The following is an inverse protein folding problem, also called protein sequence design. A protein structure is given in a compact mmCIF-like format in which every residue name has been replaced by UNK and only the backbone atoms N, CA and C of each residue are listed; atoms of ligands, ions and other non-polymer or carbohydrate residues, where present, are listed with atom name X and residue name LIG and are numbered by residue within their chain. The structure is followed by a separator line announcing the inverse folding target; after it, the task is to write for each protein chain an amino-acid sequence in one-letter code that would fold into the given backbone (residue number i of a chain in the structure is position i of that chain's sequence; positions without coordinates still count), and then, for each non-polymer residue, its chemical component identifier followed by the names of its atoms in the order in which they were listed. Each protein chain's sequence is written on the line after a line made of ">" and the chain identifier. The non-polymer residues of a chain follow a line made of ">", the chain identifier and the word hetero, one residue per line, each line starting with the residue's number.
data_IF_642484502752
#
_entry.id   IF_642484502752
#
_cell.length_a   1.000
_cell.length_b   1.000
_cell.length_c   1.000
_cell.angle_alpha   90.00
_cell.angle_beta   90.00
_cell.angle_gamma   90.00
#
_symmetry.space_group_name_H-M   'P 1'
#
loop_
_entity.id
_entity.type
_entity.pdbx_description
1 polymer ?
#
# COMPACT_ATOMS: atom_id res chain seq x y z
N UNK A 1 28.78 -9.81 -5.33
CA UNK A 1 26.93 -11.11 -4.60
C UNK A 1 27.38 -11.91 -6.01
N UNK A 2 28.24 -13.07 -6.00
CA UNK A 2 28.60 -14.40 -6.65
C UNK A 2 27.30 -14.88 -6.43
N UNK A 3 26.81 -15.46 -7.65
CA UNK A 3 24.95 -15.93 -7.99
C UNK A 3 25.18 -17.87 -7.83
N UNK A 4 25.16 -18.14 -6.28
CA UNK A 4 25.21 -19.36 -6.20
C UNK A 4 23.80 -20.06 -6.14
N UNK A 5 22.86 -19.34 -6.05
CA UNK A 5 21.14 -19.79 -6.06
C UNK A 5 20.38 -19.14 -7.31
N UNK A 6 20.15 -20.20 -8.37
CA UNK A 6 19.33 -20.01 -9.50
C UNK A 6 17.51 -19.48 -9.11
N UNK A 7 17.72 -18.39 -8.90
CA UNK A 7 16.47 -17.31 -8.38
C UNK A 7 15.60 -17.33 -9.69
N UNK A 8 14.18 -18.43 -9.76
CA UNK A 8 13.48 -17.81 -10.56
C UNK A 8 12.93 -16.60 -10.50
N UNK A 9 13.33 -15.70 -11.54
CA UNK A 9 12.65 -14.25 -11.67
C UNK A 9 11.63 -14.40 -12.65
N UNK A 10 10.74 -13.64 -12.26
CA UNK A 10 9.42 -13.95 -13.34
C UNK A 10 9.62 -12.51 -13.56
N UNK A 11 10.45 -11.59 -14.17
CA UNK A 11 10.14 -10.54 -14.97
C UNK A 11 9.21 -10.11 -15.88
N UNK A 12 8.26 -9.08 -15.06
CA UNK A 12 6.88 -8.39 -15.93
C UNK A 12 7.55 -8.62 -17.30
N UNK A 13 6.70 -9.08 -18.69
CA UNK A 13 7.20 -9.07 -20.09
C UNK A 13 6.94 -7.37 -20.22
N UNK A 14 5.75 -6.74 -19.42
CA UNK A 14 5.89 -5.37 -19.95
C UNK A 14 5.49 -4.51 -18.51
N UNK A 15 6.02 -3.85 -18.08
CA UNK A 15 6.66 -2.95 -16.97
C UNK A 15 5.98 -1.66 -17.41
N UNK A 16 5.59 -1.71 -18.56
CA UNK A 16 4.74 -0.18 -18.44
C UNK A 16 3.53 0.32 -17.90
N UNK A 17 2.70 -0.62 -17.69
CA UNK A 17 1.59 -0.42 -16.83
C UNK A 17 1.75 -0.21 -15.65
N UNK A 18 2.34 -0.88 -15.01
CA UNK A 18 3.20 -0.82 -13.99
C UNK A 18 3.40 0.46 -13.42
N UNK A 19 4.22 1.40 -13.87
CA UNK A 19 5.25 1.94 -14.11
C UNK A 19 3.76 3.42 -14.47
N UNK A 20 2.54 3.65 -15.07
CA UNK A 20 2.26 4.30 -15.56
C UNK A 20 0.98 4.17 -13.94
N UNK A 21 0.84 3.42 -13.35
CA UNK A 21 -0.29 3.05 -12.08
C UNK A 21 0.58 4.25 -11.00
N UNK A 22 2.17 3.79 -10.85
CA UNK A 22 2.76 3.94 -9.81
C UNK A 22 2.93 5.57 -10.22
N UNK A 23 3.12 6.08 -11.07
CA UNK A 23 3.25 7.46 -11.56
C UNK A 23 2.07 8.88 -11.14
N UNK A 24 0.65 7.77 -11.65
CA UNK A 24 -0.98 8.54 -10.76
C UNK A 24 -0.38 7.96 -9.42
N UNK A 25 -0.16 6.80 -8.93
CA UNK A 25 -0.15 7.19 -7.36
C UNK A 25 0.79 8.22 -6.73
N UNK A 26 1.93 8.30 -7.06
CA UNK A 26 3.06 9.67 -7.11
C UNK A 26 2.29 10.74 -7.54
N UNK A 27 1.72 11.16 -7.85
CA UNK A 27 0.59 12.28 -8.65
C UNK A 27 0.10 12.56 -7.30
N UNK A 28 -0.88 11.85 -6.85
CA UNK A 28 -1.89 12.11 -6.16
C UNK A 28 -1.60 12.06 -5.20
N UNK A 29 -0.39 11.32 -4.50
CA UNK A 29 0.45 11.65 -2.71
C UNK A 29 0.85 12.58 -2.86
N UNK A 30 1.76 13.22 -3.98
CA UNK A 30 2.36 14.68 -4.26
C UNK A 30 1.61 15.86 -4.41
N UNK A 31 -0.42 15.50 -4.35
CA UNK A 31 -1.15 16.71 -4.62
C UNK A 31 -1.36 17.37 -6.03
N UNK A 32 -0.73 16.80 -6.87
CA UNK A 32 -0.54 17.39 -8.12
C UNK A 32 -1.70 16.61 -9.35
N UNK A 33 -2.48 15.89 -8.65
CA UNK A 33 -3.71 15.09 -9.54
C UNK A 33 -4.65 14.75 -8.64
N UNK A 34 -6.09 14.79 -8.75
CA UNK A 34 -6.84 14.37 -8.11
C UNK A 34 -7.16 12.55 -8.41
N UNK A 35 -6.89 11.64 -7.28
CA UNK A 35 -7.12 10.63 -7.12
C UNK A 35 -8.47 10.19 -7.33
N UNK A 36 -8.34 9.17 -8.99
CA UNK A 36 -9.44 8.38 -8.90
C UNK A 36 -9.73 7.20 -8.35
N UNK A 37 -11.32 6.53 -7.93
CA UNK A 37 -11.57 6.04 -7.24
C UNK A 37 -10.41 4.57 -6.80
N UNK A 38 -10.28 4.35 -8.25
CA UNK A 38 -9.00 3.08 -8.30
C UNK A 38 -7.58 3.49 -7.78
N UNK A 39 -7.24 4.15 -7.40
CA UNK A 39 -6.04 4.74 -7.02
C UNK A 39 -6.13 5.25 -5.70
N UNK A 40 -7.14 5.57 -4.99
CA UNK A 40 -7.43 6.29 -4.14
C UNK A 40 -7.85 4.74 -3.04
N UNK A 41 -8.18 3.38 -3.61
CA UNK A 41 -8.56 2.27 -3.60
C UNK A 41 -6.99 1.42 -2.97
N UNK A 42 -5.98 1.93 -4.27
CA UNK A 42 -4.49 1.13 -4.12
C UNK A 42 -4.04 1.83 -2.78
N UNK A 43 -4.30 3.45 -2.66
CA UNK A 43 -3.20 3.74 -1.37
C UNK A 43 -3.75 3.47 -0.56
N UNK A 44 -5.01 3.36 -0.22
CA UNK A 44 -5.75 2.49 1.02
C UNK A 44 -5.16 1.53 1.37
N UNK A 45 -4.79 0.63 0.37
CA UNK A 45 -4.64 -0.88 0.80
C UNK A 45 -2.87 -1.04 1.11
N UNK A 46 -2.13 0.19 0.52
CA UNK A 46 -0.91 0.49 1.07
C UNK A 46 -0.43 0.87 1.97
N UNK A 47 -1.24 1.61 2.66
CA UNK A 47 -1.33 2.43 4.47
C UNK A 47 -2.04 1.24 4.86
N UNK A 48 -3.07 0.53 4.59
CA UNK A 48 -3.61 -0.04 5.49
C UNK A 48 -2.14 -1.52 5.79
N UNK A 49 -1.54 -1.58 4.89
CA UNK A 49 0.13 -2.29 4.96
C UNK A 49 1.16 -1.64 5.44
N UNK A 50 1.06 -0.71 6.08
CA UNK A 50 2.28 0.09 6.38
C UNK A 50 3.60 -0.35 5.35
N UNK A 51 2.99 -0.15 4.31
CA UNK A 51 4.38 -0.31 3.00
C UNK A 51 4.31 0.80 2.19
N UNK A 52 3.92 1.92 2.45
CA UNK A 52 3.73 3.38 2.21
C UNK A 52 5.33 3.23 1.08
N UNK A 53 6.30 3.50 2.13
CA UNK A 53 7.80 3.77 1.86
C UNK A 53 8.66 2.77 1.15
N UNK A 54 7.83 1.70 0.86
CA UNK A 54 8.47 0.58 0.04
C UNK A 54 7.56 0.60 -0.94
N UNK A 55 6.71 1.02 -1.47
CA UNK A 55 5.87 1.25 -2.61
C UNK A 55 6.36 2.36 -3.32
N UNK A 56 6.37 3.66 -2.65
CA UNK A 56 6.41 4.90 -3.01
C UNK A 56 7.83 5.44 -2.40
N UNK A 57 8.58 6.24 -3.04
CA UNK A 57 9.37 6.41 -2.94
C UNK A 57 9.08 8.05 -2.49
N UNK A 58 9.36 8.32 -1.23
CA UNK A 58 8.92 9.75 -0.45
C UNK A 58 9.98 10.92 -1.31
N UNK A 59 10.79 10.61 -1.71
CA UNK A 59 11.79 11.84 -2.52
C UNK A 59 11.09 11.99 -3.99
N UNK A 60 10.48 10.93 -4.30
CA UNK A 60 9.28 11.30 -5.41
C UNK A 60 8.54 11.97 -5.62
N UNK A 61 7.69 12.05 -4.15
CA UNK A 61 6.47 12.90 -3.54
C UNK A 61 6.96 14.05 -3.41
N UNK A 62 8.70 14.56 -2.51
CA UNK A 62 8.79 15.75 -2.45
C UNK A 62 8.57 15.74 -1.13
N UNK A 63 7.70 14.60 -0.50
CA UNK A 63 7.46 14.51 1.16
C UNK A 63 8.50 14.23 2.07
N UNK A 64 8.23 13.91 3.34
CA UNK A 64 8.43 13.24 4.66
C UNK A 64 8.45 11.31 4.84
N UNK A 65 9.08 10.91 5.06
CA UNK A 65 8.20 9.41 5.17
C UNK A 65 6.77 9.94 5.74
N UNK A 66 7.14 10.72 7.07
CA UNK A 66 5.60 10.83 7.78
C UNK A 66 4.52 11.77 7.26
N UNK A 67 4.70 12.82 6.27
CA UNK A 67 3.85 13.38 5.47
C UNK A 67 3.49 12.69 4.11
N UNK A 68 4.00 11.70 3.61
CA UNK A 68 3.18 10.74 2.51
C UNK A 68 2.28 9.63 3.87
N UNK A 69 3.00 9.14 4.62
CA UNK A 69 2.22 8.20 5.38
C UNK A 69 0.89 9.01 5.77
N UNK A 70 1.21 10.34 6.43
CA UNK A 70 -0.13 11.18 6.41
C UNK A 70 -1.41 11.38 5.39
N UNK A 71 -0.39 12.03 4.63
CA UNK A 71 -1.05 11.76 3.03
C UNK A 71 -1.75 11.31 2.35
N UNK A 72 -1.06 9.57 2.23
CA UNK A 72 -1.77 8.30 2.21
C UNK A 72 -3.01 8.18 3.32
N UNK A 73 -2.98 7.95 4.58
CA UNK A 73 -4.18 8.22 5.57
C UNK A 73 -5.23 9.00 5.07
N UNK A 74 -5.19 10.63 4.76
CA UNK A 74 -6.10 11.64 3.82
C UNK A 74 -7.16 10.75 3.03
N UNK A 75 -6.52 10.49 2.14
CA UNK A 75 -6.58 9.39 0.90
C UNK A 75 -7.56 8.96 1.00
N UNK A 76 -6.67 7.65 1.97
CA UNK A 76 -7.26 6.11 2.23
C UNK A 76 -8.84 6.67 3.26
N UNK A 77 -9.38 7.63 3.90
CA UNK A 77 -10.10 8.28 4.45
C UNK A 77 -11.52 8.88 3.41
N UNK A 78 -11.03 9.48 2.77
CA UNK A 78 -12.33 9.99 2.03
C UNK A 78 -13.22 8.93 0.58
N UNK A 79 -14.23 9.72 0.37
CA UNK A 79 -15.20 8.86 0.00
C UNK A 79 -15.08 8.47 -1.73
N UNK A 80 -14.21 7.86 -1.65
CA UNK A 80 -13.43 7.14 -3.18
C UNK A 80 -14.31 5.26 -3.52
N UNK A 81 -14.96 5.30 -3.05
CA UNK A 81 -15.66 3.62 -3.42
C UNK A 81 -16.81 3.31 -2.67
N UNK A 82 -17.70 2.66 -3.35
CA UNK A 82 -19.26 2.32 -2.71
C UNK A 82 -18.85 1.79 -1.18
N UNK A 83 -19.98 2.11 -0.81
CA UNK A 83 -20.04 1.97 0.80
C UNK A 83 -20.00 0.05 0.92
N UNK A 84 -20.16 0.04 -0.19
CA UNK A 84 -19.99 -2.16 -0.09
C UNK A 84 -18.76 -2.43 0.10
N UNK A 85 -18.10 -1.56 -0.95
CA UNK A 85 -16.46 -1.70 -1.27
C UNK A 85 -15.40 -1.57 -0.37
N UNK A 86 -15.62 -0.36 0.47
CA UNK A 86 -15.01 0.23 1.56
C UNK A 86 -15.26 -1.18 2.75
N UNK A 87 -16.81 -1.01 2.85
CA UNK A 87 -16.90 -2.38 4.25
C UNK A 87 -15.97 -3.24 4.01
N UNK A 88 -16.29 -4.16 2.71
CA UNK A 88 -15.08 -5.45 2.59
C UNK A 88 -13.84 -4.91 2.27
N UNK A 89 -13.38 -4.37 2.33
CA UNK A 89 -11.98 -3.70 2.47
C UNK A 89 -11.26 -3.42 4.42
N UNK A 90 -12.26 -3.01 4.97
CA UNK A 90 -12.16 -2.61 6.24
C UNK A 90 -12.22 -4.06 7.04
N UNK A 91 -13.66 -5.12 6.39
CA UNK A 91 -13.54 -6.12 7.41
C UNK A 91 -12.47 -7.03 6.81
N UNK A 92 -11.75 -7.00 5.68
CA UNK A 92 -10.71 -7.84 5.26
C UNK A 92 -9.45 -6.86 6.21
N UNK A 93 -9.28 -6.01 6.30
CA UNK A 93 -8.10 -5.59 7.45
C UNK A 93 -7.62 -5.67 8.34
N UNK A 94 -9.48 -5.83 9.28
CA UNK A 94 -9.90 -6.23 10.26
C UNK A 94 -9.46 -7.72 11.25
N UNK A 95 -9.71 -8.99 9.94
CA UNK A 95 -9.12 -9.74 10.10
C UNK A 95 -8.04 -10.22 9.74
N UNK A 96 -7.19 -8.99 9.41
CA UNK A 96 -5.89 -9.41 9.12
C UNK A 96 -5.05 -8.91 10.77
N UNK A 97 -5.30 -7.59 11.20
CA UNK A 97 -5.12 -7.47 11.93
C UNK A 97 -5.42 -8.45 13.39
N UNK A 98 -6.79 -8.94 13.39
CA UNK A 98 -7.33 -9.79 14.58
C UNK A 98 -6.43 -11.00 14.17
N UNK A 99 -6.30 -11.87 13.25
CA UNK A 99 -5.11 -13.17 13.20
C UNK A 99 -3.55 -12.71 13.60
N UNK A 100 -3.20 -11.34 13.03
CA UNK A 100 -1.59 -10.87 13.67
C UNK A 100 -1.34 -11.16 14.85
N UNK A 101 -2.82 -10.24 15.83
CA UNK A 101 -2.70 -10.45 17.07
C UNK A 101 -2.72 -11.29 18.13
N UNK A 102 -3.86 -12.67 17.32
CA UNK A 102 -3.60 -14.23 17.55
C UNK A 102 -2.53 -15.12 17.60
N UNK A 103 -1.87 -14.76 16.68
CA UNK A 103 -0.12 -15.24 16.51
C UNK A 103 0.68 -14.61 16.95
N UNK A 104 0.75 -13.54 17.62
CA UNK A 104 1.74 -12.94 18.18
C UNK A 104 1.34 -13.17 20.15
N UNK A 105 0.40 -13.45 20.89
CA UNK A 105 -0.59 -13.74 21.77
C UNK A 105 0.23 -15.55 22.03
N UNK A 106 -0.15 -15.76 20.41
CA UNK A 106 0.22 -17.53 20.68
C UNK A 106 1.71 -17.75 21.06
N UNK A 107 3.00 -16.60 20.76
CA UNK A 107 4.27 -16.75 20.51
C UNK A 107 4.48 -16.54 22.09
N UNK A 108 3.78 -15.71 22.74
CA UNK A 108 3.71 -15.51 24.33
C UNK A 108 3.74 -16.17 24.87
N UNK A 109 2.88 -17.20 24.56
CA UNK A 109 2.29 -17.91 25.64
C UNK A 109 3.27 -19.55 25.92
N UNK A 110 4.12 -19.69 24.62
CA UNK A 110 4.83 -20.69 24.19
C UNK A 110 6.56 -20.73 24.57
N UNK A 111 6.48 -19.59 25.26
CA UNK A 111 7.91 -18.90 25.88
C UNK A 111 7.67 -19.37 27.64
#
# INVERSE_FOLDING_TARGET
>A
MLGLFATRRWPAQDARHEAQVRQLIVEALAGRAAPDARCAALIALVHALRCESKVVDAGACGLSRRQLRQRAGEIARGDWASEAVRKAIDEMIAAIIAATTAASAASTAAG
#
